data_IF_087584163136
#
_entry.id   IF_087584163136
#
_cell.length_a   1.000
_cell.length_b   1.000
_cell.length_c   1.000
_cell.angle_alpha   90.00
_cell.angle_beta   90.00
_cell.angle_gamma   90.00
#
_symmetry.space_group_name_H-M   'P 1'
#
loop_
_entity.id
_entity.type
_entity.pdbx_description
1 polymer ?
#
# COMPACT_ATOMS: atom_id res chain seq x y z
N UNK A 1 4.80 -33.33 -2.76
CA UNK A 1 4.28 -32.07 -3.04
C UNK A 1 3.24 -31.55 -2.36
N UNK A 2 1.77 -32.32 -2.55
CA UNK A 2 0.70 -31.98 -1.63
C UNK A 2 0.89 -31.48 -0.08
N UNK A 3 1.73 -32.63 0.38
CA UNK A 3 1.93 -32.42 1.64
C UNK A 3 3.64 -30.95 1.87
N UNK A 4 4.38 -30.81 1.23
CA UNK A 4 5.01 -29.90 0.67
C UNK A 4 3.84 -28.35 1.09
N UNK A 5 3.44 -28.09 0.25
CA UNK A 5 2.20 -26.78 0.11
C UNK A 5 1.87 -26.91 1.51
N UNK A 6 1.53 -27.67 1.83
CA UNK A 6 0.55 -27.82 3.27
C UNK A 6 1.33 -27.18 4.06
N UNK A 7 2.87 -28.07 4.65
CA UNK A 7 3.72 -27.86 5.75
C UNK A 7 3.92 -26.41 4.97
N UNK A 8 4.45 -25.88 3.79
CA UNK A 8 4.54 -24.11 3.59
C UNK A 8 3.79 -23.34 4.12
N UNK A 9 2.76 -23.30 4.06
CA UNK A 9 1.83 -22.60 4.42
C UNK A 9 1.33 -22.48 5.95
N UNK A 10 1.66 -23.94 6.62
CA UNK A 10 1.20 -23.94 8.13
C UNK A 10 2.36 -23.96 9.37
N UNK A 11 3.44 -24.36 8.41
CA UNK A 11 4.34 -24.78 9.25
C UNK A 11 4.99 -23.73 9.89
N UNK A 12 5.37 -22.46 9.43
CA UNK A 12 5.72 -21.45 10.28
C UNK A 12 7.56 -21.69 9.72
N UNK A 13 8.25 -20.33 10.09
CA UNK A 13 9.29 -20.44 10.54
C UNK A 13 10.17 -21.30 9.50
N UNK A 14 11.06 -22.24 10.22
CA UNK A 14 11.94 -22.87 9.16
C UNK A 14 11.28 -24.32 8.56
N UNK A 15 10.54 -24.67 8.82
CA UNK A 15 9.72 -25.62 8.50
C UNK A 15 8.67 -25.24 7.06
N UNK A 16 8.08 -24.33 7.27
CA UNK A 16 7.61 -23.16 5.96
C UNK A 16 8.85 -23.05 4.79
N UNK A 17 10.24 -22.86 5.60
CA UNK A 17 10.90 -22.63 4.18
C UNK A 17 11.81 -23.59 3.87
N UNK A 18 11.82 -24.62 4.38
CA UNK A 18 12.43 -25.98 3.98
C UNK A 18 11.53 -26.60 2.85
N UNK A 19 10.23 -26.69 3.33
CA UNK A 19 8.69 -26.91 2.51
C UNK A 19 8.88 -26.04 1.66
N UNK A 20 9.25 -24.79 1.43
CA UNK A 20 8.97 -23.83 0.29
C UNK A 20 10.16 -24.25 -0.64
N UNK A 21 11.25 -24.73 -0.22
CA UNK A 21 12.69 -25.44 -1.11
C UNK A 21 12.66 -26.72 -1.84
N UNK A 22 11.72 -27.35 -0.88
CA UNK A 22 11.18 -28.50 -1.40
C UNK A 22 10.52 -28.44 -3.02
N UNK A 23 9.56 -27.25 -2.53
CA UNK A 23 8.72 -27.20 -3.87
C UNK A 23 9.49 -26.41 -5.05
N UNK A 24 10.38 -25.46 -4.54
CA UNK A 24 11.06 -25.25 -5.77
C UNK A 24 11.92 -26.02 -6.37
N UNK A 25 12.27 -26.91 -5.96
CA UNK A 25 13.02 -28.25 -6.67
C UNK A 25 11.78 -29.21 -7.12
N UNK A 26 11.44 -29.46 -6.92
CA UNK A 26 9.89 -30.16 -7.38
C UNK A 26 9.41 -29.69 -8.71
N UNK A 27 9.46 -28.37 -8.92
CA UNK A 27 8.55 -27.53 -9.55
C UNK A 27 10.01 -27.17 -10.46
N UNK A 28 10.91 -27.07 -10.53
CA UNK A 28 12.29 -26.86 -11.55
C UNK A 28 12.40 -28.06 -11.77
N UNK A 29 12.83 -29.41 -11.58
CA UNK A 29 12.93 -31.05 -11.92
C UNK A 29 11.54 -31.91 -13.05
N UNK A 30 10.19 -31.09 -12.76
CA UNK A 30 8.90 -31.65 -12.88
C UNK A 30 8.20 -30.69 -13.63
N UNK A 31 8.51 -30.10 -14.89
CA UNK A 31 8.04 -28.80 -15.24
C UNK A 31 6.16 -28.93 -15.60
N UNK A 32 6.00 -30.08 -15.83
CA UNK A 32 4.17 -30.23 -15.92
C UNK A 32 3.73 -30.51 -14.44
N UNK A 33 4.53 -30.23 -13.29
CA UNK A 33 3.72 -30.47 -12.28
C UNK A 33 3.89 -28.79 -11.51
N UNK A 34 4.38 -28.16 -12.16
CA UNK A 34 4.37 -26.72 -11.93
C UNK A 34 3.11 -25.61 -11.74
N UNK A 35 1.73 -26.33 -12.77
CA UNK A 35 0.76 -25.29 -12.72
C UNK A 35 -0.14 -26.47 -11.70
N UNK A 36 -0.14 -27.08 -11.21
CA UNK A 36 -0.57 -28.09 -10.32
C UNK A 36 0.10 -27.35 -8.79
N UNK A 37 1.11 -27.13 -8.67
CA UNK A 37 1.95 -26.69 -7.63
C UNK A 37 1.72 -25.46 -7.21
N UNK A 38 1.27 -24.47 -8.63
CA UNK A 38 1.50 -23.00 -8.37
C UNK A 38 -0.48 -23.01 -8.20
N UNK A 39 -1.48 -23.86 -8.31
CA UNK A 39 -2.12 -23.77 -8.33
C UNK A 39 -2.52 -24.00 -6.70
N UNK A 40 -2.31 -25.13 -6.11
CA UNK A 40 -2.77 -25.39 -4.84
C UNK A 40 -1.98 -24.47 -3.42
N UNK A 41 -0.53 -23.78 -3.78
CA UNK A 41 0.05 -23.14 -3.39
C UNK A 41 -0.86 -21.92 -3.37
N UNK A 42 -1.66 -21.13 -4.52
CA UNK A 42 -2.18 -20.06 -4.45
C UNK A 42 -3.59 -20.42 -3.46
N UNK A 43 -3.96 -21.41 -3.33
CA UNK A 43 -5.01 -21.75 -2.63
C UNK A 43 -4.91 -21.86 -1.21
N UNK A 44 -3.69 -22.59 -0.63
CA UNK A 44 -3.50 -22.68 0.52
C UNK A 44 -3.02 -20.87 1.01
N UNK A 45 -2.56 -20.04 -0.16
CA UNK A 45 -2.65 -18.67 0.64
C UNK A 45 -3.17 -17.97 1.21
N UNK A 46 -4.01 -18.49 -0.13
CA UNK A 46 -5.67 -17.56 0.10
C UNK A 46 -6.48 -18.40 1.61
N UNK A 47 -6.28 -19.27 1.31
CA UNK A 47 -7.11 -20.07 2.83
C UNK A 47 -6.20 -19.88 3.98
N UNK A 48 -5.09 -19.04 4.22
CA UNK A 48 -4.44 -18.86 5.69
C UNK A 48 -4.61 -17.92 5.48
N UNK A 49 -4.70 -16.52 4.76
CA UNK A 49 -5.16 -14.91 5.01
C UNK A 49 -6.53 -14.69 5.22
N UNK A 50 -7.15 -15.70 6.16
CA UNK A 50 -8.71 -15.27 6.34
C UNK A 50 -8.67 -14.74 7.94
N UNK A 51 -7.50 -14.00 8.61
CA UNK A 51 -7.77 -13.30 9.81
C UNK A 51 -6.37 -12.74 9.75
N UNK A 52 -5.59 -11.79 10.67
CA UNK A 52 -4.53 -11.54 10.93
C UNK A 52 -4.64 -11.28 12.34
N UNK A 53 -3.97 -12.45 12.70
CA UNK A 53 -2.55 -11.70 14.27
C UNK A 53 -1.63 -11.06 13.82
N UNK A 54 -1.32 -10.36 15.16
CA UNK A 54 0.05 -10.06 14.58
C UNK A 54 1.15 -11.05 14.58
N UNK A 55 1.09 -12.30 15.05
CA UNK A 55 2.29 -13.23 14.86
C UNK A 55 2.41 -13.88 13.47
N UNK A 56 0.89 -14.24 12.92
CA UNK A 56 0.57 -14.63 11.42
C UNK A 56 1.08 -13.02 10.29
N UNK A 57 1.54 -11.99 10.69
CA UNK A 57 1.61 -10.93 9.48
C UNK A 57 3.08 -11.72 8.91
N UNK A 58 3.99 -11.80 9.66
CA UNK A 58 5.89 -12.19 9.42
C UNK A 58 5.38 -13.27 8.37
N UNK A 59 4.62 -13.99 8.87
CA UNK A 59 4.32 -15.45 7.90
C UNK A 59 4.01 -15.41 6.40
N UNK A 60 2.15 -14.20 6.65
CA UNK A 60 2.16 -14.19 5.39
C UNK A 60 2.79 -13.16 4.82
N UNK A 61 4.09 -12.46 5.12
CA UNK A 61 4.72 -12.07 4.22
C UNK A 61 6.20 -12.89 3.65
N UNK A 62 6.37 -14.15 4.41
CA UNK A 62 7.06 -15.51 3.94
C UNK A 62 6.56 -16.19 2.94
N UNK A 63 5.08 -16.42 2.86
CA UNK A 63 4.29 -17.03 2.24
C UNK A 63 4.43 -16.09 0.63
N UNK A 64 3.98 -15.00 1.04
CA UNK A 64 3.87 -13.97 -0.43
C UNK A 64 5.33 -13.86 -0.73
N UNK A 65 6.17 -13.40 -0.31
CA UNK A 65 7.39 -13.70 -0.76
C UNK A 65 7.76 -14.64 -1.69
N UNK A 66 7.73 -16.20 -0.85
CA UNK A 66 8.04 -16.95 -1.37
C UNK A 66 7.17 -17.75 -2.55
N UNK A 67 6.31 -17.13 -2.76
CA UNK A 67 5.06 -17.64 -3.73
C UNK A 67 5.43 -16.69 -4.86
N UNK A 68 6.09 -15.84 -5.13
CA UNK A 68 6.57 -14.97 -6.12
C UNK A 68 7.78 -15.32 -6.40
N UNK A 69 8.35 -15.60 -5.58
CA UNK A 69 9.70 -16.52 -6.06
C UNK A 69 9.59 -18.16 -6.89
N UNK A 70 8.92 -18.46 -6.18
CA UNK A 70 8.05 -19.90 -7.14
C UNK A 70 7.71 -19.31 -8.32
N UNK A 71 6.85 -18.58 -9.07
CA UNK A 71 6.20 -17.38 -9.95
C UNK A 71 7.19 -17.18 -10.78
N UNK A 72 8.62 -17.19 -10.38
CA UNK A 72 9.88 -16.56 -11.04
C UNK A 72 10.14 -17.98 -12.15
N UNK A 73 10.26 -19.23 -11.39
CA UNK A 73 10.32 -20.05 -12.20
C UNK A 73 9.99 -20.54 -13.88
N UNK A 74 8.57 -20.13 -13.67
CA UNK A 74 7.74 -20.34 -15.03
C UNK A 74 7.03 -19.09 -15.54
N UNK A 75 7.75 -17.83 -16.03
CA UNK A 75 6.66 -16.39 -16.08
C UNK A 75 5.55 -16.66 -16.85
N UNK A 76 5.43 -17.69 -17.77
CA UNK A 76 4.08 -17.53 -18.91
C UNK A 76 2.76 -18.06 -17.92
N UNK A 77 3.43 -19.33 -17.26
CA UNK A 77 1.99 -20.05 -16.29
C UNK A 77 1.55 -19.63 -15.28
N UNK A 78 2.81 -18.67 -14.82
CA UNK A 78 2.66 -17.72 -13.79
C UNK A 78 2.01 -16.07 -14.12
N UNK A 79 2.22 -15.73 -15.29
CA UNK A 79 1.12 -14.50 -15.95
C UNK A 79 -0.28 -15.19 -16.03
N UNK A 80 -0.31 -16.14 -16.96
CA UNK A 80 -2.04 -16.78 -17.08
C UNK A 80 -2.60 -17.03 -15.60
N UNK A 81 -2.04 -17.79 -14.27
CA UNK A 81 -2.70 -17.80 -13.24
C UNK A 81 -2.88 -16.24 -12.81
N UNK A 82 -2.01 -15.28 -12.91
CA UNK A 82 -2.36 -14.16 -11.93
C UNK A 82 -3.72 -13.37 -12.98
N UNK A 83 -3.55 -13.05 -13.83
CA UNK A 83 -4.58 -12.87 -15.06
C UNK A 83 -5.96 -13.76 -14.42
N UNK A 84 -5.80 -15.02 -14.53
CA UNK A 84 -7.77 -15.61 -13.86
C UNK A 84 -7.93 -15.02 -12.48
N UNK A 85 -6.56 -15.11 -11.39
CA UNK A 85 -6.91 -14.71 -10.16
C UNK A 85 -7.61 -13.30 -10.47
N UNK A 86 -6.67 -12.13 -10.74
CA UNK A 86 -7.10 -10.84 -11.09
C UNK A 86 -8.44 -10.30 -11.50
N UNK A 87 -8.76 -11.34 -12.34
CA UNK A 87 -10.37 -11.31 -13.32
C UNK A 87 -11.20 -11.57 -11.84
N UNK A 88 -11.02 -12.63 -11.50
CA UNK A 88 -12.03 -13.39 -10.27
C UNK A 88 -12.32 -12.14 -9.42
N UNK A 89 -10.83 -11.59 -8.69
CA UNK A 89 -10.82 -10.32 -8.18
C UNK A 89 -11.78 -9.09 -9.04
N UNK A 90 -11.75 -8.80 -10.16
CA UNK A 90 -12.89 -7.97 -10.44
C UNK A 90 -14.23 -8.12 -10.66
N UNK A 91 -14.21 -9.39 -10.66
CA UNK A 91 -15.48 -9.93 -10.90
C UNK A 91 -16.72 -9.49 -9.84
N UNK A 92 -15.58 -10.16 -8.16
CA UNK A 92 -16.13 -9.74 -7.54
C UNK A 92 -16.40 -8.39 -6.66
N UNK A 93 -15.48 -7.59 -7.51
CA UNK A 93 -15.71 -6.03 -7.34
C UNK A 93 -17.06 -5.56 -8.11
N UNK A 94 -17.12 -5.68 -9.31
CA UNK A 94 -17.78 -5.65 -10.05
C UNK A 94 -19.33 -5.85 -9.32
N UNK A 95 -19.50 -6.83 -8.75
CA UNK A 95 -20.48 -7.49 -7.83
C UNK A 95 -21.11 -6.12 -7.16
N UNK A 96 -19.46 -6.46 -6.09
CA UNK A 96 -20.17 -5.06 -5.00
C UNK A 96 -20.56 -3.87 -5.28
N UNK A 97 -20.29 -3.15 -6.49
CA UNK A 97 -20.21 -1.76 -7.13
C UNK A 97 -21.86 -1.95 -7.89
N UNK A 98 -22.36 -3.08 -8.74
CA UNK A 98 -23.31 -3.21 -9.16
C UNK A 98 -24.58 -3.26 -8.15
N UNK A 99 -24.61 -4.44 -7.19
CA UNK A 99 -25.62 -4.58 -6.26
C UNK A 99 -25.86 -3.95 -4.83
N UNK A 100 -24.24 -3.00 -4.92
CA UNK A 100 -24.36 -2.26 -3.29
C UNK A 100 -24.84 -3.88 -2.31
N UNK A 101 -25.03 -4.75 -2.20
CA UNK A 101 -25.25 -6.29 -1.52
C UNK A 101 -23.85 -6.52 -0.35
N UNK A 102 -24.59 -6.19 0.53
CA UNK A 102 -23.79 -6.15 1.98
C UNK A 102 -22.82 -7.58 1.95
N UNK A 103 -22.99 -8.87 1.24
CA UNK A 103 -22.16 -10.13 0.76
C UNK A 103 -21.38 -9.69 0.07
N UNK A 104 -21.31 -9.14 -1.10
CA UNK A 104 -20.49 -9.04 -2.01
C UNK A 104 -19.40 -7.80 -1.47
N UNK A 105 -20.11 -6.81 -0.82
CA UNK A 105 -19.22 -5.69 -0.28
C UNK A 105 -18.43 -6.24 0.91
N UNK A 106 -18.62 -7.17 1.59
CA UNK A 106 -17.75 -7.83 2.55
C UNK A 106 -17.18 -8.62 2.09
N UNK A 107 -17.30 -9.52 0.74
CA UNK A 107 -16.05 -10.17 0.19
C UNK A 107 -14.41 -8.95 -0.17
N UNK A 108 -15.29 -8.03 -0.73
CA UNK A 108 -14.51 -7.60 -1.43
C UNK A 108 -13.29 -6.57 0.14
N UNK A 109 -14.21 -6.30 1.34
CA UNK A 109 -13.76 -6.10 2.47
C UNK A 109 -13.28 -6.84 3.51
N UNK A 110 -12.39 -7.84 3.09
CA UNK A 110 -11.45 -9.57 4.05
C UNK A 110 -10.18 -9.06 3.74
N UNK A 111 -9.53 -9.85 4.19
CA UNK A 111 -8.03 -9.89 4.82
C UNK A 111 -7.53 -11.10 3.56
N UNK A 112 -8.91 -11.83 2.96
CA UNK A 112 -8.29 -12.94 2.35
C UNK A 112 -8.25 -11.94 0.59
N UNK A 113 -9.36 -11.12 0.34
CA UNK A 113 -9.55 -10.32 -0.86
C UNK A 113 -8.34 -8.82 -0.91
N UNK A 114 -7.91 -8.64 0.57
CA UNK A 114 -6.85 -7.63 0.61
C UNK A 114 -5.50 -8.03 0.12
N UNK A 115 -5.10 -9.63 0.72
CA UNK A 115 -3.75 -9.76 0.56
C UNK A 115 -3.43 -10.93 -0.89
N UNK A 116 -4.74 -11.41 -1.43
CA UNK A 116 -4.92 -11.53 -3.02
C UNK A 116 -4.63 -10.25 -4.18
N UNK A 117 -4.59 -9.35 -3.73
CA UNK A 117 -4.44 -7.64 -4.25
C UNK A 117 -2.80 -7.66 -3.91
N UNK A 118 -2.69 -7.33 -2.51
CA UNK A 118 -1.36 -7.76 -2.54
C UNK A 118 0.31 -8.56 -2.93
N UNK A 119 -0.43 -10.03 -2.85
CA UNK A 119 0.40 -10.56 -3.54
C UNK A 119 0.31 -10.32 -5.19
N UNK A 120 -0.53 -9.95 -6.03
CA UNK A 120 -0.46 -9.85 -6.90
C UNK A 120 0.71 -8.26 -7.67
N UNK A 121 0.14 -7.40 -6.58
CA UNK A 121 1.10 -6.16 -6.76
C UNK A 121 2.61 -6.53 -6.58
N UNK A 122 2.69 -7.65 -5.63
CA UNK A 122 4.60 -7.60 -5.19
C UNK A 122 4.80 -8.38 -6.46
N UNK A 123 4.06 -9.68 -7.23
CA UNK A 123 4.51 -9.94 -8.07
C UNK A 123 4.28 -9.16 -9.65
N UNK A 124 3.69 -8.60 -10.09
CA UNK A 124 3.77 -7.27 -10.86
C UNK A 124 4.88 -6.54 -10.46
N UNK A 125 5.01 -5.94 -9.66
CA UNK A 125 6.03 -4.99 -9.10
C UNK A 125 7.36 -5.32 -9.53
N UNK A 126 7.60 -7.04 -9.38
CA UNK A 126 9.06 -7.12 -9.51
C UNK A 126 9.17 -7.93 -11.13
N UNK A 127 8.30 -8.00 -11.55
CA UNK A 127 8.32 -8.46 -13.11
C UNK A 127 8.02 -7.21 -14.05
N UNK A 128 7.76 -6.28 -13.63
CA UNK A 128 7.42 -5.14 -14.30
C UNK A 128 7.93 -4.81 -15.78
N UNK A 129 9.00 -5.67 -16.11
CA UNK A 129 9.60 -5.00 -17.41
C UNK A 129 9.23 -6.05 -18.91
N UNK A 130 8.42 -6.84 -18.29
CA UNK A 130 8.16 -8.12 -19.06
C UNK A 130 6.59 -7.71 -19.61
N UNK A 131 6.71 -7.34 -21.13
CA UNK A 131 5.07 -6.54 -21.75
C UNK A 131 4.42 -7.26 -21.72
N UNK A 132 4.47 -8.60 -21.51
CA UNK A 132 3.28 -9.20 -21.44
C UNK A 132 2.05 -8.66 -19.80
N UNK A 133 2.80 -8.31 -18.61
CA UNK A 133 2.12 -7.96 -17.50
C UNK A 133 1.96 -6.75 -17.72
N UNK A 134 1.68 -5.55 -19.03
CA UNK A 134 0.99 -4.26 -18.66
C UNK A 134 -0.37 -4.62 -18.85
N UNK A 135 -0.68 -5.50 -19.43
CA UNK A 135 -2.61 -5.81 -19.21
C UNK A 135 -2.48 -6.06 -17.64
N UNK A 136 -2.03 -7.08 -17.07
CA UNK A 136 -2.35 -7.09 -15.54
C UNK A 136 -2.38 -5.83 -14.72
N UNK A 137 -1.07 -5.32 -14.99
CA UNK A 137 -0.91 -4.03 -14.32
C UNK A 137 -1.97 -3.04 -14.45
N UNK A 138 -2.28 -2.49 -15.28
CA UNK A 138 -3.65 -1.72 -15.73
C UNK A 138 -4.68 -2.32 -14.90
N UNK A 139 -5.14 -3.88 -15.05
CA UNK A 139 -6.35 -4.49 -14.67
C UNK A 139 -5.79 -4.66 -13.04
N UNK A 140 -4.40 -4.44 -12.27
CA UNK A 140 -4.41 -3.83 -10.67
C UNK A 140 -4.76 -2.70 -10.67
N UNK A 141 -4.45 -1.81 -11.15
CA UNK A 141 -4.63 -0.20 -11.36
C UNK A 141 -6.03 0.16 -10.89
N UNK A 142 -6.84 -0.55 -11.61
CA UNK A 142 -8.61 -0.27 -12.15
C UNK A 142 -9.18 -0.87 -10.96
N UNK A 143 -9.01 -2.43 -10.80
CA UNK A 143 -9.12 -2.77 -9.59
C UNK A 143 -8.89 -2.01 -7.94
N UNK A 144 -8.11 -1.69 -7.89
CA UNK A 144 -7.20 -0.89 -6.75
C UNK A 144 -7.91 0.00 -6.51
N UNK A 145 -7.97 1.01 -7.49
CA UNK A 145 -9.24 2.33 -8.06
C UNK A 145 -10.54 2.57 -7.10
N UNK A 146 -10.75 1.21 -7.83
CA UNK A 146 -12.64 0.65 -7.56
C UNK A 146 -12.62 0.17 -6.36
N UNK A 147 -11.85 -0.40 -5.52
CA UNK A 147 -12.02 -0.78 -4.37
C UNK A 147 -11.35 0.25 -3.32
N UNK A 148 -10.88 1.81 -3.59
CA UNK A 148 -10.76 2.57 -3.12
C UNK A 148 -11.73 3.96 -2.98
N UNK A 149 -12.55 3.91 -3.94
CA UNK A 149 -13.66 4.53 -3.88
C UNK A 149 -15.34 3.47 -3.57
N UNK A 150 -15.00 2.17 -4.05
CA UNK A 150 -16.05 1.53 -3.18
C UNK A 150 -16.50 2.11 -1.89
N UNK A 151 -15.38 2.43 -0.73
CA UNK A 151 -15.26 2.52 0.59
C UNK A 151 -14.94 4.11 0.86
N UNK A 152 -15.58 4.85 0.65
CA UNK A 152 -15.25 6.22 0.61
C UNK A 152 -15.86 6.66 2.38
N UNK A 153 -15.97 5.60 3.13
CA UNK A 153 -16.61 6.28 4.48
C UNK A 153 -15.55 6.17 5.57
N UNK A 154 -15.44 6.76 6.67
CA UNK A 154 -13.76 6.73 7.62
C UNK A 154 -13.21 5.77 8.39
N UNK A 155 -14.08 4.77 8.37
CA UNK A 155 -14.06 3.35 9.24
C UNK A 155 -13.41 2.11 7.73
N UNK A 156 -12.93 2.72 7.06
CA UNK A 156 -12.37 1.81 5.57
C UNK A 156 -10.99 2.94 5.49
N UNK A 157 -10.55 3.66 6.38
CA UNK A 157 -9.03 4.46 6.40
C UNK A 157 -8.13 3.29 5.85
N UNK A 158 -7.85 2.44 6.83
CA UNK A 158 -6.77 1.31 6.63
C UNK A 158 -6.87 0.70 4.86
N UNK A 159 -7.98 0.22 5.12
CA UNK A 159 -7.84 -0.44 3.61
C UNK A 159 -8.10 0.90 2.26
N UNK A 160 -8.28 2.10 2.39
CA UNK A 160 -7.47 3.17 1.46
C UNK A 160 -6.06 3.23 1.43
N UNK A 161 -5.40 3.61 2.37
CA UNK A 161 -4.44 3.85 2.83
C UNK A 161 -3.35 2.43 1.84
N UNK A 162 -3.85 1.22 2.59
CA UNK A 162 -3.29 0.21 1.52
C UNK A 162 -3.34 0.06 0.22
N UNK A 163 -5.03 0.23 -0.20
CA UNK A 163 -5.03 1.15 -1.82
C UNK A 163 -4.06 2.09 -2.11
N UNK A 164 -3.66 3.20 -1.71
CA UNK A 164 -3.11 4.45 -2.17
C UNK A 164 -1.46 3.70 -2.21
N UNK A 165 -1.11 3.04 -0.91
CA UNK A 165 0.34 2.34 -0.70
C UNK A 165 0.64 1.18 -2.39
N UNK A 166 -0.48 0.66 -2.37
CA UNK A 166 -0.08 -0.16 -3.73
C UNK A 166 -0.11 0.66 -4.91
N UNK A 167 -0.73 1.37 -5.20
CA UNK A 167 -1.01 2.25 -6.36
C UNK A 167 0.28 2.81 -6.67
N UNK A 168 0.72 3.48 -5.30
CA UNK A 168 2.41 4.49 -5.25
C UNK A 168 3.35 2.73 -5.27
N UNK A 169 3.33 1.63 -5.31
CA UNK A 169 4.10 0.95 -5.18
C UNK A 169 4.48 0.40 -6.73
N UNK A 170 3.24 0.21 -7.91
CA UNK A 170 3.35 -0.34 -8.77
C UNK A 170 3.58 1.17 -9.64
N UNK A 171 3.33 2.27 -9.74
CA UNK A 171 3.68 3.48 -9.91
C UNK A 171 5.10 3.48 -9.92
N UNK A 172 5.76 3.23 -8.94
CA UNK A 172 7.02 3.61 -8.54
C UNK A 172 7.80 2.38 -9.22
N UNK A 173 7.45 1.26 -9.51
CA UNK A 173 8.08 -0.02 -10.06
C UNK A 173 8.23 0.38 -11.77
N UNK A 174 6.56 0.66 -11.87
CA UNK A 174 6.63 0.30 -13.79
C UNK A 174 7.10 2.04 -14.49
N UNK A 175 7.52 2.93 -13.50
CA UNK A 175 7.45 4.26 -13.83
C UNK A 175 6.06 4.69 -14.37
N UNK A 176 5.00 4.29 -14.46
CA UNK A 176 3.50 4.46 -14.98
C UNK A 176 3.48 5.57 -14.07
N UNK A 177 2.56 6.81 -14.46
CA UNK A 177 1.90 7.77 -13.67
C UNK A 177 0.60 7.07 -12.80
N UNK A 178 0.41 7.04 -11.72
CA UNK A 178 -0.98 6.91 -11.34
C UNK A 178 -1.64 8.13 -10.63
N UNK A 179 -2.43 8.35 -11.17
CA UNK A 179 -2.94 9.55 -9.96
C UNK A 179 -3.60 9.08 -8.95
N UNK A 180 -2.92 9.22 -7.89
CA UNK A 180 -3.51 8.97 -6.43
C UNK A 180 -3.38 10.69 -5.88
N UNK A 181 -3.19 11.79 -6.53
CA UNK A 181 -3.70 12.35 -5.47
C UNK A 181 -5.61 12.95 -4.82
N UNK A 182 -6.34 12.82 -5.44
CA UNK A 182 -7.54 12.99 -5.07
C UNK A 182 -8.07 11.92 -3.86
N UNK A 183 -7.66 10.40 -4.17
CA UNK A 183 -8.09 9.61 -2.81
C UNK A 183 -7.32 9.75 -1.95
N UNK A 184 -5.98 10.47 -1.80
CA UNK A 184 -5.22 10.82 -0.61
C UNK A 184 -5.54 12.16 0.31
N UNK A 185 -6.01 12.94 -1.01
CA UNK A 185 -6.81 14.45 -0.13
C UNK A 185 -8.08 14.30 0.29
N UNK A 186 -8.73 13.31 -0.41
CA UNK A 186 -10.19 12.74 0.27
C UNK A 186 -10.28 12.53 1.64
N UNK A 187 -9.05 11.68 2.43
CA UNK A 187 -8.79 11.49 3.34
C UNK A 187 -9.23 12.85 4.85
N UNK A 188 -8.57 13.72 3.86
CA UNK A 188 -7.97 15.26 5.03
C UNK A 188 -9.70 15.82 5.28
N UNK A 189 -10.64 15.19 4.55
CA UNK A 189 -11.94 16.29 3.97
C UNK A 189 -13.00 15.62 5.19
N UNK A 190 -12.44 14.45 5.95
CA UNK A 190 -13.02 14.14 7.60
C UNK A 190 -12.73 14.74 8.76
N UNK A 191 -14.15 15.33 9.13
CA UNK A 191 -13.98 16.61 10.65
C UNK A 191 -14.49 15.93 11.61
N UNK A 192 -14.05 15.95 12.81
CA UNK A 192 -14.19 16.18 14.12
C UNK A 192 -15.20 17.11 14.66
N UNK A 193 -15.98 16.57 15.26
CA UNK A 193 -16.67 18.13 16.00
C UNK A 193 -16.03 17.89 17.50
N UNK A 194 -15.66 19.43 17.63
CA UNK A 194 -14.44 19.45 18.74
C UNK A 194 -15.06 19.39 20.44
N UNK A 195 -16.16 18.79 20.35
CA UNK A 195 -16.69 18.66 21.81
C UNK A 195 -16.21 17.15 22.37
N UNK A 196 -15.03 16.61 21.81
CA UNK A 196 -14.30 15.19 22.16
C UNK A 196 -12.82 14.82 22.21
N UNK A 197 -11.98 15.68 22.23
CA UNK A 197 -10.40 15.54 22.10
C UNK A 197 -10.07 14.36 23.31
N UNK A 198 -10.49 13.72 23.64
CA UNK A 198 -9.90 12.31 24.71
C UNK A 198 -9.64 11.85 23.37
N UNK A 199 -8.06 11.18 23.82
CA UNK A 199 -6.91 10.66 23.13
C UNK A 199 -7.43 8.91 23.11
N UNK A 200 -8.21 8.26 21.99
CA UNK A 200 -8.43 6.66 21.85
C UNK A 200 -7.35 5.95 22.11
N UNK A 201 -8.30 4.89 22.48
CA UNK A 201 -7.42 3.60 22.76
C UNK A 201 -6.43 3.65 21.61
N UNK A 202 -5.59 3.23 21.90
CA UNK A 202 -4.07 3.02 20.41
C UNK A 202 -4.30 1.63 19.52
N UNK A 203 -4.14 1.69 18.61
CA UNK A 203 -4.78 1.41 17.31
C UNK A 203 -3.88 0.90 16.00
N UNK A 204 -3.14 0.03 15.85
CA UNK A 204 -1.84 0.12 14.27
C UNK A 204 -3.22 -0.13 13.24
N UNK A 205 -3.05 0.58 12.62
CA UNK A 205 -3.63 0.95 10.80
C UNK A 205 -3.42 -0.36 10.13
N UNK A 206 -1.93 -0.72 10.82
CA UNK A 206 -1.26 -1.56 9.60
C UNK A 206 -2.10 -2.91 9.44
N UNK A 207 -2.31 -3.62 10.54
CA UNK A 207 -3.18 -4.84 11.26
C UNK A 207 -4.56 -4.96 11.27
N UNK A 208 -5.43 -3.61 10.47
CA UNK A 208 -6.85 -3.68 10.07
C UNK A 208 -7.37 -3.35 8.94
N UNK A 209 -8.10 -3.65 8.23
CA UNK A 209 -8.91 -3.72 7.23
C UNK A 209 -10.18 -2.62 7.70
N UNK A 210 -10.61 -2.33 8.73
CA UNK A 210 -11.75 -1.73 9.77
C UNK A 210 -11.79 -0.73 10.77
N UNK A 211 -11.87 -0.26 11.09
CA UNK A 211 -11.93 0.35 12.01
C UNK A 211 -13.11 0.15 12.89
N UNK A 212 -12.80 0.43 13.81
CA UNK A 212 -13.55 0.40 15.23
C UNK A 212 -14.68 1.58 15.13
N UNK A 213 -15.97 1.59 15.76
CA UNK A 213 -16.95 3.01 15.58
C UNK A 213 -16.20 3.64 16.52
N UNK A 214 -15.98 3.71 17.51
CA UNK A 214 -15.73 4.56 18.86
C UNK A 214 -14.39 4.87 18.12
N UNK A 215 -13.46 4.83 17.75
CA UNK A 215 -11.98 5.05 17.07
C UNK A 215 -12.63 6.39 16.50
N UNK A 216 -13.43 6.57 15.49
CA UNK A 216 -13.35 7.68 14.43
C UNK A 216 -13.42 9.17 14.83
N UNK A 217 -14.23 9.21 16.48
CA UNK A 217 -14.35 10.27 17.42
C UNK A 217 -13.03 10.37 18.19
N UNK A 218 -12.09 9.97 17.83
CA UNK A 218 -10.78 10.40 18.88
C UNK A 218 -9.86 11.08 18.26
N UNK A 219 -8.82 11.71 18.92
CA UNK A 219 -7.95 12.66 18.39
C UNK A 219 -7.11 11.28 17.37
N UNK A 220 -6.95 10.48 17.81
CA UNK A 220 -5.85 9.52 17.39
C UNK A 220 -6.38 9.21 15.18
N UNK A 221 -8.03 9.28 15.60
CA UNK A 221 -7.97 9.20 14.13
C UNK A 221 -7.87 10.34 13.28
N UNK A 222 -7.99 12.21 13.72
CA UNK A 222 -7.52 12.82 13.13
C UNK A 222 -5.74 12.83 12.65
N UNK A 223 -5.31 12.37 13.67
CA UNK A 223 -3.89 12.82 13.52
C UNK A 223 -3.24 11.41 11.96
N UNK A 224 -4.15 9.92 12.62
CA UNK A 224 -4.15 9.24 11.15
C UNK A 224 -4.17 9.58 10.36
N UNK A 225 -5.39 10.49 9.96
CA UNK A 225 -6.07 11.35 8.59
C UNK A 225 -5.14 11.92 7.98
N UNK A 226 -4.26 12.87 8.89
CA UNK A 226 -3.62 13.84 8.68
C UNK A 226 -2.41 13.48 8.04
N UNK A 227 -1.55 12.51 8.49
CA UNK A 227 -0.29 11.54 8.54
C UNK A 227 -0.55 10.76 7.29
N UNK A 228 -1.53 10.12 7.39
CA UNK A 228 -1.61 8.98 6.22
C UNK A 228 -1.59 10.03 5.23
N UNK A 229 -2.39 11.01 4.85
CA UNK A 229 -2.52 11.57 3.56
C UNK A 229 -1.49 12.10 2.97
N UNK A 230 -0.45 12.91 4.39
CA UNK A 230 0.95 13.53 4.25
C UNK A 230 1.81 12.60 3.64
N UNK A 231 2.08 11.02 4.28
CA UNK A 231 3.01 10.22 3.91
C UNK A 231 2.44 9.41 2.22
N UNK A 232 1.09 9.64 1.82
CA UNK A 232 0.85 9.25 0.57
C UNK A 232 1.42 9.88 -0.65
N UNK A 233 0.75 11.29 -0.21
CA UNK A 233 1.18 12.22 -0.76
C UNK A 233 3.25 12.29 -1.00
N UNK A 234 3.52 12.29 -0.68
CA UNK A 234 5.31 12.48 -0.20
C UNK A 234 5.70 11.06 -0.57
N UNK A 235 5.44 10.23 -0.99
CA UNK A 235 5.42 8.73 -1.72
C UNK A 235 5.60 8.98 -2.76
N UNK A 236 4.59 9.46 -3.10
CA UNK A 236 3.97 10.11 -4.89
C UNK A 236 4.77 10.93 -5.46
N UNK A 237 5.32 11.85 -4.35
CA UNK A 237 5.84 13.09 -5.00
C UNK A 237 7.26 12.67 -4.99
N UNK A 238 7.96 12.01 -4.27
CA UNK A 238 9.36 11.85 -4.75
C UNK A 238 9.54 10.89 -5.79
N UNK A 239 8.13 10.34 -6.68
CA UNK A 239 8.65 9.46 -7.58
C UNK A 239 8.84 10.32 -8.55
N UNK A 240 8.32 11.58 -8.93
CA UNK A 240 7.79 12.35 -9.70
C UNK A 240 8.63 13.53 -9.30
N UNK A 241 9.71 13.73 -8.58
CA UNK A 241 10.51 15.03 -8.16
C UNK A 241 11.39 15.50 -8.92
N UNK A 242 11.45 15.07 -9.88
CA UNK A 242 12.39 15.32 -11.15
C UNK A 242 11.49 15.98 -12.21
N UNK A 243 10.52 15.24 -12.16
CA UNK A 243 9.62 15.29 -13.46
C UNK A 243 9.37 16.85 -13.89
N UNK A 244 9.67 16.85 -15.16
CA UNK A 244 9.19 18.62 -15.80
C UNK A 244 7.75 18.78 -15.69
N UNK A 245 7.00 18.47 -15.35
CA UNK A 245 5.43 18.48 -14.87
C UNK A 245 5.29 18.02 -13.72
N UNK A 246 6.47 18.12 -12.62
CA UNK A 246 5.90 18.15 -11.14
C UNK A 246 5.49 19.14 -10.67
N UNK A 247 5.26 20.70 -11.14
CA UNK A 247 4.54 22.00 -11.13
C UNK A 247 3.45 21.58 -11.12
N UNK A 248 2.79 21.20 -12.00
CA UNK A 248 1.50 20.79 -12.82
C UNK A 248 0.88 19.82 -11.42
N UNK A 249 2.00 18.79 -11.44
CA UNK A 249 1.22 17.73 -10.73
C UNK A 249 1.15 18.20 -9.28
N UNK A 250 1.55 19.22 -8.16
CA UNK A 250 1.92 19.41 -7.15
C UNK A 250 0.80 20.37 -6.75
N UNK A 251 -0.07 21.22 -7.78
CA UNK A 251 -0.81 22.03 -7.92
C UNK A 251 -1.88 21.88 -7.32
N UNK A 252 -2.71 21.02 -7.34
CA UNK A 252 -4.13 20.37 -6.78
C UNK A 252 -3.70 20.28 -5.51
N UNK A 253 -2.86 18.91 -5.02
CA UNK A 253 -2.83 18.81 -3.29
C UNK A 253 -1.87 20.24 -2.71
N UNK A 254 -1.45 21.14 -3.24
CA UNK A 254 -1.02 22.65 -2.88
C UNK A 254 -2.32 23.02 -2.22
N UNK A 255 -3.10 23.53 -3.05
CA UNK A 255 -3.65 24.28 -3.24
C UNK A 255 -5.17 23.55 -1.73
N UNK A 256 -5.03 22.16 -1.96
CA UNK A 256 -6.13 21.86 -1.64
C UNK A 256 -5.50 21.62 0.51
N UNK A 257 -4.07 21.81 0.49
CA UNK A 257 -3.50 21.84 1.90
C UNK A 257 -3.40 23.06 2.34
N UNK A 258 -3.47 23.89 1.54
CA UNK A 258 -3.12 25.45 1.76
C UNK A 258 -4.51 25.77 2.83
N UNK A 259 -5.77 25.53 1.90
CA UNK A 259 -7.20 25.72 2.80
C UNK A 259 -7.15 24.63 4.24
N UNK A 260 -6.53 23.69 3.98
CA UNK A 260 -6.47 22.97 5.58
C UNK A 260 -5.51 23.49 6.31
N UNK A 261 -4.65 24.11 6.32
CA UNK A 261 -4.07 24.67 6.83
C UNK A 261 -4.49 25.82 7.72
N UNK A 262 -4.86 26.98 6.79
CA UNK A 262 -5.91 27.63 7.09
C UNK A 262 -7.08 27.43 7.57
N UNK A 263 -7.57 26.24 7.50
CA UNK A 263 -9.05 26.07 8.23
C UNK A 263 -9.05 25.78 9.46
N UNK A 264 -7.61 24.79 9.85
CA UNK A 264 -7.30 23.86 10.47
C UNK A 264 -7.12 24.45 11.71
N UNK A 265 -7.72 24.50 13.13
CA UNK A 265 -7.50 25.04 14.49
C UNK A 265 -6.47 24.32 15.16
N UNK A 266 -5.89 23.46 15.30
CA UNK A 266 -4.60 22.49 15.68
C UNK A 266 -3.73 22.65 15.00
N UNK A 267 -2.55 23.45 16.11
CA UNK A 267 -1.16 23.75 15.83
C UNK A 267 -0.40 22.76 15.86
N UNK A 268 -0.36 21.62 16.02
CA UNK A 268 0.50 20.39 15.71
C UNK A 268 -0.38 20.31 14.12
N UNK A 269 -1.10 19.89 13.57
CA UNK A 269 -1.39 19.81 12.27
C UNK A 269 -1.07 20.83 11.29
N UNK A 270 -1.55 22.48 11.74
CA UNK A 270 -0.84 23.29 11.08
C UNK A 270 0.46 23.66 10.99
N UNK A 271 1.53 22.89 11.81
CA UNK A 271 2.91 22.65 11.53
C UNK A 271 3.38 21.74 10.89
N UNK A 272 2.67 20.53 10.67
CA UNK A 272 3.22 19.72 9.98
C UNK A 272 2.56 20.27 8.19
N UNK A 273 1.20 20.73 8.21
CA UNK A 273 0.56 21.18 6.89
C UNK A 273 1.84 22.31 6.46
N UNK A 274 2.05 22.83 7.19
CA UNK A 274 3.04 24.08 6.54
C UNK A 274 4.46 23.13 6.27
N UNK A 275 5.13 22.57 6.86
CA UNK A 275 5.95 22.12 6.52
C UNK A 275 6.16 21.12 4.95
N UNK A 276 4.78 20.41 4.86
CA UNK A 276 4.38 19.86 3.78
C UNK A 276 4.56 20.98 2.28
N UNK A 277 3.46 21.80 2.54
CA UNK A 277 3.57 22.98 1.42
C UNK A 277 4.81 23.53 1.25
N UNK A 278 5.69 23.93 2.22
CA UNK A 278 7.43 24.18 2.43
C UNK A 278 8.00 23.37 1.02
N UNK A 279 8.00 22.12 2.03
CA UNK A 279 9.02 20.90 0.59
C UNK A 279 8.63 20.77 -0.32
N UNK A 280 7.00 20.76 -0.49
CA UNK A 280 6.68 21.08 -2.43
C UNK A 280 7.08 22.17 -2.99
N UNK A 281 6.86 23.34 -2.67
CA UNK A 281 7.34 24.63 -3.00
C UNK A 281 8.73 24.82 -3.33
N UNK A 282 9.56 24.41 -2.34
CA UNK A 282 10.67 24.05 -2.78
C UNK A 282 11.11 23.30 -3.81
N UNK A 283 10.27 22.52 -4.22
CA UNK A 283 10.72 21.11 -5.29
C UNK A 283 9.86 21.51 -6.27
N UNK A 284 9.04 22.61 -7.08
CA UNK A 284 8.33 22.93 -7.83
C UNK A 284 9.11 24.04 -8.12
N UNK A 285 10.29 24.47 -7.17
CA UNK A 285 11.26 25.93 -7.64
C UNK A 285 12.54 25.41 -8.10
N UNK A 286 12.92 23.92 -7.54
CA UNK A 286 13.80 23.60 -7.83
C UNK A 286 13.59 23.18 -9.17
N UNK A 287 12.58 22.29 -9.89
CA UNK A 287 12.10 21.86 -10.79
C UNK A 287 12.35 23.04 -12.13
N UNK A 288 11.51 24.42 -12.04
CA UNK A 288 10.89 25.07 -12.45
C UNK A 288 12.22 25.90 -13.01
N UNK A 289 13.51 25.89 -12.31
CA UNK A 289 15.18 25.96 -12.57
C UNK A 289 15.23 25.59 -13.77
N UNK A 290 15.34 24.19 -13.39
CA UNK A 290 15.89 23.27 -14.33
C UNK A 290 15.28 23.36 -15.43
N UNK A 291 13.77 23.17 -15.75
CA UNK A 291 12.56 23.41 -16.76
C UNK A 291 13.28 24.92 -17.92
N UNK A 292 13.52 25.87 -17.09
CA UNK A 292 14.02 26.83 -17.90
C UNK A 292 15.73 27.35 -18.20
N UNK A 293 16.45 25.89 -18.19
CA UNK A 293 17.89 25.77 -18.58
C UNK A 293 17.53 25.08 -19.73
N UNK A 294 16.05 24.37 -20.40
CA UNK A 294 15.85 23.82 -21.44
C UNK A 294 15.11 23.89 -21.89
N UNK A 295 15.42 23.54 -23.41
CA UNK A 295 14.54 24.49 -24.93
C UNK A 295 13.71 23.49 -25.31
N UNK A 296 13.35 21.79 -24.81
CA UNK A 296 12.50 20.97 -25.61
C UNK A 296 11.14 21.34 -25.12
N UNK A 297 10.47 21.12 -25.99
CA UNK A 297 8.84 20.63 -25.49
C UNK A 297 8.25 19.61 -24.77
N UNK A 298 7.62 19.60 -23.81
CA UNK A 298 7.10 18.37 -22.99
C UNK A 298 6.59 17.71 -23.78
N UNK A 299 6.29 17.67 -25.26
CA UNK A 299 5.95 16.96 -26.15
C UNK A 299 7.12 15.94 -26.57
N UNK A 300 8.46 16.43 -26.54
CA UNK A 300 9.58 15.44 -26.82
C UNK A 300 9.92 14.63 -25.85
N UNK A 301 8.88 13.29 -25.89
CA UNK A 301 9.45 12.02 -25.03
C UNK A 301 11.04 11.99 -24.38
N UNK A 302 11.60 11.84 -25.64
CA UNK A 302 12.73 11.14 -25.50
C UNK A 302 14.18 12.17 -24.89
N UNK A 303 13.79 13.68 -25.31
CA UNK A 303 14.47 14.32 -24.83
C UNK A 303 14.00 15.01 -23.04
N UNK A 304 13.10 15.34 -22.54
CA UNK A 304 12.43 14.85 -21.54
C UNK A 304 13.22 13.04 -20.88
N UNK A 305 12.92 12.41 -21.26
CA UNK A 305 13.38 11.26 -20.92
C UNK A 305 15.23 11.24 -20.08
N UNK A 306 16.01 11.62 -21.34
CA UNK A 306 17.38 12.41 -20.85
C UNK A 306 17.61 12.94 -20.22
N UNK A 307 16.53 13.95 -20.16
CA UNK A 307 16.71 15.16 -18.67
C UNK A 307 16.53 14.31 -17.74
N UNK A 308 15.31 13.75 -17.52
CA UNK A 308 14.86 12.88 -16.41
C UNK A 308 16.00 11.97 -15.69
N UNK A 309 16.66 11.06 -16.55
CA UNK A 309 18.29 10.61 -16.39
C UNK A 309 19.44 10.96 -15.99
N UNK A 310 19.49 12.26 -16.12
CA UNK A 310 20.66 13.37 -15.98
C UNK A 310 20.47 14.09 -14.83
N UNK A 311 18.98 14.26 -14.18
CA UNK A 311 18.81 14.92 -13.40
C UNK A 311 18.76 14.03 -12.05
N UNK A 312 18.25 12.84 -12.12
CA UNK A 312 18.54 11.12 -11.59
C UNK A 312 19.60 11.42 -10.98
N UNK A 313 20.42 11.28 -12.05
CA UNK A 313 22.00 10.88 -11.65
C UNK A 313 22.74 11.48 -10.48
N UNK A 314 22.28 12.80 -10.75
CA UNK A 314 22.61 13.48 -9.59
C UNK A 314 22.28 14.16 -8.58
N UNK A 315 21.55 13.18 -8.33
CA UNK A 315 20.98 12.71 -6.76
C UNK A 315 20.40 13.85 -6.12
N UNK A 316 20.18 14.98 -6.36
CA UNK A 316 20.04 16.34 -5.52
C UNK A 316 18.97 16.89 -5.20
N UNK A 317 17.56 16.21 -5.68
CA UNK A 317 16.17 16.79 -5.37
C UNK A 317 16.30 16.86 -3.83
N UNK A 318 15.83 17.93 -3.25
CA UNK A 318 15.36 18.32 -2.19
C UNK A 318 14.67 17.37 -1.47
N UNK A 319 13.79 16.83 -2.32
CA UNK A 319 12.45 16.19 -1.84
C UNK A 319 12.38 15.14 -1.15
N UNK A 320 13.38 14.75 -1.93
CA UNK A 320 14.18 13.18 -1.48
C UNK A 320 14.70 12.90 -0.04
N UNK A 321 15.11 14.12 0.34
CA UNK A 321 15.31 13.81 1.95
C UNK A 321 14.41 14.07 2.96
N UNK A 322 13.63 15.23 2.57
CA UNK A 322 11.96 15.47 3.33
C UNK A 322 11.23 13.88 2.69
N UNK A 323 11.08 13.19 1.68
CA UNK A 323 10.98 11.64 1.81
C UNK A 323 11.15 10.56 3.02
N UNK A 324 12.65 10.67 2.78
CA UNK A 324 13.16 9.59 3.67
C UNK A 324 12.87 10.01 5.24
N UNK A 325 12.78 11.50 5.83
CA UNK A 325 12.19 11.67 6.92
C UNK A 325 10.69 11.48 7.27
N UNK A 326 10.30 11.66 6.63
CA UNK A 326 8.48 11.42 6.75
C UNK A 326 8.44 10.11 6.74
N UNK A 327 9.62 8.98 5.62
CA UNK A 327 9.25 7.33 5.53
C UNK A 327 9.34 6.93 7.35
N UNK A 328 11.01 7.24 7.55
CA UNK A 328 11.50 6.86 9.30
C UNK A 328 10.59 7.48 10.06
N UNK A 329 10.00 8.22 10.36
CA UNK A 329 9.20 8.57 11.22
C UNK A 329 7.56 7.79 11.24
N UNK A 330 7.31 7.57 9.89
CA UNK A 330 6.42 6.54 10.08
C UNK A 330 6.31 5.53 10.45
N UNK A 331 7.48 4.54 10.08
CA UNK A 331 8.11 3.01 10.49
C UNK A 331 8.54 3.32 12.26
N UNK A 332 8.44 4.39 12.33
CA UNK A 332 8.64 4.29 14.14
C UNK A 332 7.73 4.64 14.76
N UNK A 333 6.37 5.22 13.87
CA UNK A 333 5.46 5.05 14.63
C UNK A 333 4.55 3.92 14.80
N UNK A 334 4.35 3.09 13.61
CA UNK A 334 4.21 1.98 13.70
C UNK A 334 4.84 0.88 14.63
N UNK A 335 6.28 1.15 14.70
CA UNK A 335 6.88 -0.21 15.74
C UNK A 335 6.34 0.21 17.40
N UNK A 336 6.11 1.37 17.51
CA UNK A 336 5.83 2.31 18.44
C UNK A 336 4.87 1.68 19.52
N UNK A 337 3.81 1.90 17.67
CA UNK A 337 2.28 1.52 18.10
C UNK A 337 2.52 -0.06 18.60
N UNK A 338 3.07 -0.80 17.64
CA UNK A 338 2.72 -2.17 17.97
C UNK A 338 3.29 -2.96 19.18
N UNK A 339 4.88 -2.35 19.95
CA UNK A 339 5.23 -2.55 21.51
C UNK A 339 3.65 -1.88 22.36
N UNK A 340 3.50 -0.83 21.89
CA UNK A 340 2.20 0.09 23.10
C UNK A 340 1.29 -1.40 22.99
N UNK A 341 1.11 -1.99 21.74
CA UNK A 341 -0.06 -3.50 22.19
C UNK A 341 0.14 -4.55 22.53
N UNK A 342 1.06 -4.74 22.11
CA UNK A 342 2.02 -6.23 23.10
C UNK A 342 2.12 -5.40 24.79
N UNK A 343 2.50 -4.61 24.82
CA UNK A 343 2.81 -4.52 26.31
C UNK A 343 1.61 -4.78 27.47
N UNK A 344 0.21 -3.65 26.38
CA UNK A 344 -1.10 -3.63 27.33
C UNK A 344 -1.78 -4.89 27.12
N UNK A 345 -1.82 -6.43 26.02
CA UNK A 345 -2.06 -7.59 26.17
C UNK A 345 -1.53 -8.71 26.94
N UNK A 346 -0.13 -8.11 27.29
CA UNK A 346 0.83 -9.18 28.36
C UNK A 346 0.06 -8.13 29.73
N UNK A 347 -0.27 -7.57 30.01
CA UNK A 347 -0.72 -6.66 31.20
C UNK A 347 -1.87 -7.51 31.35
N UNK A 348 -2.92 -7.38 30.65
CA UNK A 348 -4.58 -7.95 30.69
C UNK A 348 -3.84 -9.30 30.70
N UNK A 349 -3.54 -10.05 30.24
CA UNK A 349 -3.00 -11.48 30.34
C UNK A 349 -2.47 -12.11 31.94
N UNK A 350 -1.71 -11.17 32.58
CA UNK A 350 -1.34 -11.32 33.83
C UNK A 350 -2.11 -11.01 34.44
N UNK A 351 -3.14 -9.97 34.13
CA UNK A 351 -4.13 -9.46 35.37
C UNK A 351 -5.45 -10.61 35.39
N UNK A 352 -5.39 -11.36 34.76
CA UNK A 352 -6.64 -12.12 34.00
C UNK A 352 -5.96 -13.77 35.04
N UNK A 353 -4.79 -13.89 34.68
CA UNK A 353 -4.17 -14.82 35.81
C UNK A 353 -3.96 -14.94 37.62
N UNK A 354 -4.07 -13.62 37.88
CA UNK A 354 -4.42 -13.02 38.74
C UNK A 354 -5.47 -12.95 39.69
N UNK A 355 -6.57 -13.12 38.40
CA UNK A 355 -8.27 -12.98 39.04
C UNK A 355 -9.01 -14.45 39.31
N UNK A 356 -7.64 -15.07 38.79
CA UNK A 356 -8.18 -17.22 38.78
C UNK A 356 -7.87 -17.71 39.76
N UNK A 357 -6.77 -17.10 40.78
CA UNK A 357 -6.40 -17.67 42.35
C UNK A 357 -7.25 -16.52 43.25
#
# INVERSE_FOLDING_TARGET
>A
MQISVHLWATGEGTLSLHAFLILQDVSTVFSDCFDTCLVKAYKNFIGHCKSLDPVLFKHIQFLKNSFVELCSQDMQKSISRATVSVLQLAKILQLGIRTKRKEAVKKVCSWQYANCIDLWVAFTSVNVRDYELQDLLYMLIQIISGVATLFPGPRYLPLRVKCIQWLNHLSSNSGIFVPIASLALNILEYKIDKVGWKPGKDFNLSSAIKLPKHWLKSQNFQEACVFSAIELLVAHFAQWSYHISFPELATVPLIRFRKFHETTTIEGFQRVAKRFIDQVEQNIEFVRKKRDEVAFSPKDQRLVESFLQLERSRSNAPFKQYYRSVMEKAVARNLLTDDKLRSTEQKSKRKAATSEQ
#
